data_IF_270259603124
#
_entry.id   IF_270259603124
#
_cell.length_a   1.000
_cell.length_b   1.000
_cell.length_c   1.000
_cell.angle_alpha   90.00
_cell.angle_beta   90.00
_cell.angle_gamma   90.00
#
_symmetry.space_group_name_H-M   'P 1'
#
loop_
_entity.id
_entity.type
_entity.pdbx_description
1 polymer ?
#
# COMPACT_ATOMS: atom_id res chain seq x y z
N UNK A 1 3.92 -13.41 -9.45
CA UNK A 1 4.27 -11.88 -8.74
C UNK A 1 5.24 -11.05 -9.72
N UNK A 2 6.66 -11.03 -8.74
CA UNK A 2 7.93 -10.90 -9.27
C UNK A 2 8.14 -10.17 -10.83
N UNK A 3 8.16 -11.00 -11.68
CA UNK A 3 8.24 -10.40 -13.11
C UNK A 3 7.25 -9.35 -13.16
N UNK A 4 5.94 -9.38 -12.73
CA UNK A 4 4.56 -8.14 -12.75
C UNK A 4 5.16 -7.22 -12.35
N UNK A 5 5.44 -7.24 -10.74
CA UNK A 5 5.95 -5.99 -9.79
C UNK A 5 7.27 -5.56 -10.51
N UNK A 6 8.23 -6.09 -11.41
CA UNK A 6 9.82 -5.18 -11.62
C UNK A 6 8.70 -4.90 -13.09
N UNK A 7 7.81 -5.52 -13.91
CA UNK A 7 7.88 -4.97 -15.29
C UNK A 7 6.50 -3.71 -15.15
N UNK A 8 6.21 -3.87 -13.89
CA UNK A 8 4.69 -2.76 -14.04
C UNK A 8 5.44 -1.61 -13.13
N UNK A 9 4.77 -0.51 -13.46
CA UNK A 9 4.76 1.23 -12.08
C UNK A 9 3.72 1.03 -11.30
N UNK A 10 4.03 1.63 -10.23
CA UNK A 10 3.32 1.88 -8.89
C UNK A 10 2.14 3.28 -9.56
N UNK A 11 0.81 2.95 -9.53
CA UNK A 11 0.05 4.01 -9.95
C UNK A 11 -0.62 5.09 -8.70
N UNK A 12 -0.97 4.21 -7.45
CA UNK A 12 -1.16 4.99 -6.10
C UNK A 12 -0.83 3.86 -5.32
N UNK A 13 -0.75 4.63 -3.92
CA UNK A 13 -0.56 4.09 -2.43
C UNK A 13 -1.52 4.69 -1.96
N UNK A 14 -2.85 4.05 -1.21
CA UNK A 14 -3.33 4.11 -0.11
C UNK A 14 -2.30 4.02 1.50
N UNK A 15 -2.45 5.15 2.18
CA UNK A 15 -1.88 5.06 3.85
C UNK A 15 -2.63 5.02 4.71
N UNK A 16 -3.03 4.46 6.16
CA UNK A 16 -3.93 5.11 6.82
C UNK A 16 -2.85 4.71 8.31
N UNK A 17 -2.78 5.72 9.03
CA UNK A 17 -2.44 5.90 10.19
C UNK A 17 -2.96 5.71 11.18
N UNK A 18 -3.26 4.64 12.50
CA UNK A 18 -4.34 5.26 13.32
C UNK A 18 -3.16 4.38 14.65
N UNK A 19 -4.03 4.72 15.81
CA UNK A 19 -3.47 4.19 17.58
C UNK A 19 -3.68 3.14 17.63
N UNK A 20 -3.89 1.99 18.51
CA UNK A 20 -4.35 0.85 18.89
C UNK A 20 -5.66 0.79 18.71
N UNK A 21 -6.37 1.93 18.93
CA UNK A 21 -7.84 1.89 19.45
C UNK A 21 -8.52 2.01 18.15
N UNK A 22 -7.56 2.26 16.52
CA UNK A 22 -8.34 2.85 15.72
C UNK A 22 -8.92 4.27 15.45
N UNK A 23 -8.21 5.07 16.42
CA UNK A 23 -8.62 6.63 16.14
C UNK A 23 -7.67 6.76 15.03
N UNK A 24 -8.09 7.53 14.12
CA UNK A 24 -7.29 8.47 13.06
C UNK A 24 -6.51 9.17 13.41
N UNK A 25 -5.40 9.93 12.70
CA UNK A 25 -4.95 11.36 13.17
C UNK A 25 -5.68 12.21 12.60
N UNK A 26 -5.69 13.58 13.64
CA UNK A 26 -6.96 14.87 13.18
C UNK A 26 -6.14 15.82 13.64
N UNK A 27 -4.92 15.61 13.99
CA UNK A 27 -3.93 16.92 13.99
C UNK A 27 -4.35 18.16 14.92
N UNK A 28 -5.13 17.94 15.73
CA UNK A 28 -6.16 18.21 16.45
C UNK A 28 -7.16 19.48 15.52
N UNK A 29 -7.35 19.32 14.49
CA UNK A 29 -8.86 19.82 13.84
C UNK A 29 -9.77 18.97 14.17
N UNK A 30 -10.97 19.34 13.24
CA UNK A 30 -12.09 18.09 13.32
C UNK A 30 -12.26 17.24 12.35
N UNK A 31 -11.59 16.95 11.20
CA UNK A 31 -10.82 15.85 10.27
C UNK A 31 -10.12 14.91 10.58
N UNK A 32 -10.48 13.65 10.37
CA UNK A 32 -9.72 12.62 10.25
C UNK A 32 -8.71 12.47 8.88
N UNK A 33 -7.90 11.83 9.17
CA UNK A 33 -6.53 11.87 8.10
C UNK A 33 -5.94 10.31 7.68
N UNK A 34 -6.85 10.17 5.84
CA UNK A 34 -5.80 9.04 5.47
C UNK A 34 -5.23 9.77 3.84
N UNK A 35 -4.28 9.36 3.73
CA UNK A 35 -3.42 9.63 2.92
C UNK A 35 -4.01 8.69 1.42
N UNK A 36 -3.01 9.18 -0.17
CA UNK A 36 -3.60 8.71 -1.31
C UNK A 36 -2.45 9.17 -2.12
N UNK A 37 -1.06 8.47 -2.12
CA UNK A 37 -0.30 8.90 -2.89
C UNK A 37 -0.37 8.64 -4.51
N UNK A 38 -0.04 9.30 -5.37
CA UNK A 38 -0.01 9.50 -6.73
C UNK A 38 1.02 9.38 -7.25
N UNK A 39 1.55 8.54 -8.32
CA UNK A 39 2.91 8.42 -8.89
C UNK A 39 2.70 8.83 -10.16
N UNK A 40 3.95 9.63 -10.82
CA UNK A 40 4.13 10.03 -12.00
C UNK A 40 4.42 9.49 -13.26
N UNK A 41 5.05 8.00 -12.57
CA UNK A 41 5.83 7.27 -13.22
C UNK A 41 5.02 6.66 -14.12
N UNK A 42 3.86 6.06 -14.11
CA UNK A 42 3.10 5.13 -14.63
C UNK A 42 2.43 6.20 -16.37
N UNK A 43 3.00 5.46 -17.62
CA UNK A 43 2.35 6.15 -18.60
C UNK A 43 1.69 5.40 -19.74
N UNK A 44 0.38 5.60 -19.45
CA UNK A 44 -0.96 4.56 -20.75
C UNK A 44 -0.19 4.59 -21.27
N UNK A 45 0.42 4.65 -22.49
CA UNK A 45 0.84 4.76 -24.17
C UNK A 45 2.03 3.99 -23.98
N UNK A 46 2.48 3.49 -23.13
CA UNK A 46 4.49 3.51 -22.95
C UNK A 46 4.11 2.06 -22.35
N UNK A 47 3.63 1.89 -20.99
CA UNK A 47 3.82 0.84 -19.69
C UNK A 47 3.00 -0.30 -20.07
N UNK A 48 3.64 -1.45 -19.67
CA UNK A 48 2.77 -2.27 -19.28
C UNK A 48 1.62 -2.56 -17.96
N UNK A 49 0.56 -2.83 -18.62
CA UNK A 49 -0.62 -2.70 -17.71
C UNK A 49 -1.54 -4.10 -17.81
N UNK A 50 -2.57 -4.10 -17.61
CA UNK A 50 -3.68 -4.52 -17.03
C UNK A 50 -5.03 -4.14 -17.59
N UNK A 51 -5.58 -4.11 -18.95
CA UNK A 51 -6.58 -3.04 -19.00
C UNK A 51 -7.75 -3.13 -18.61
N UNK A 52 -8.07 -4.35 -18.00
CA UNK A 52 -9.09 -4.41 -16.83
C UNK A 52 -9.06 -3.43 -15.41
N UNK A 53 -8.07 -3.25 -15.17
CA UNK A 53 -7.50 -3.03 -14.20
C UNK A 53 -7.32 -1.26 -14.45
N UNK A 54 -6.98 -0.93 -15.44
CA UNK A 54 -6.99 -0.18 -16.09
C UNK A 54 -8.25 0.92 -16.38
N UNK A 55 -9.35 0.35 -16.68
CA UNK A 55 -10.35 0.91 -17.13
C UNK A 55 -11.28 0.72 -15.88
N UNK A 56 -10.95 -0.21 -14.62
CA UNK A 56 -12.01 0.27 -13.25
C UNK A 56 -11.27 1.45 -12.84
N UNK A 57 -10.24 1.93 -12.96
CA UNK A 57 -9.11 3.47 -12.17
C UNK A 57 -9.28 3.75 -12.97
N UNK A 58 -10.14 4.16 -14.61
CA UNK A 58 -10.78 5.12 -14.71
C UNK A 58 -12.21 5.40 -14.45
N UNK A 59 -12.72 4.61 -14.28
CA UNK A 59 -14.46 4.77 -13.65
C UNK A 59 -14.07 5.16 -12.34
N UNK A 60 -12.99 5.15 -11.66
CA UNK A 60 -12.78 5.40 -10.25
C UNK A 60 -12.09 7.06 -9.89
N UNK A 61 -11.90 7.52 -11.26
CA UNK A 61 -11.82 9.05 -11.41
C UNK A 61 -10.17 9.06 -11.50
N UNK A 62 -9.12 8.25 -11.78
CA UNK A 62 -7.89 8.55 -11.92
C UNK A 62 -7.78 9.27 -13.27
N UNK A 63 -7.19 10.40 -13.14
CA UNK A 63 -6.86 11.23 -13.75
C UNK A 63 -5.12 10.87 -14.44
N UNK A 64 -4.64 10.14 -15.33
CA UNK A 64 -3.39 9.18 -15.77
C UNK A 64 -2.62 10.43 -16.07
N UNK A 65 -3.32 11.01 -17.39
CA UNK A 65 -2.84 12.49 -17.38
C UNK A 65 -2.16 13.47 -16.44
N UNK A 66 -2.93 13.55 -15.24
CA UNK A 66 -2.85 15.10 -14.20
C UNK A 66 -1.65 13.69 -13.68
N UNK A 67 -1.56 12.87 -12.60
CA UNK A 67 -0.35 11.63 -12.44
C UNK A 67 0.83 11.68 -13.55
N UNK A 68 0.77 12.00 -14.15
CA UNK A 68 2.14 11.96 -15.47
C UNK A 68 2.74 13.35 -14.88
N UNK A 69 2.09 14.37 -15.22
CA UNK A 69 2.19 15.82 -15.07
C UNK A 69 2.49 16.41 -13.18
N UNK A 70 1.61 15.67 -12.44
CA UNK A 70 1.79 16.30 -11.32
C UNK A 70 1.78 15.32 -9.91
N UNK A 71 2.17 14.12 -10.26
CA UNK A 71 2.59 13.16 -9.38
C UNK A 71 3.99 13.07 -8.95
N UNK A 72 3.93 12.51 -7.81
CA UNK A 72 5.08 11.93 -6.90
C UNK A 72 5.66 11.31 -7.69
N UNK A 73 7.44 11.76 -7.62
CA UNK A 73 8.14 10.36 -8.14
C UNK A 73 8.80 9.64 -7.08
N UNK A 74 8.34 8.42 -7.63
CA UNK A 74 8.33 7.38 -6.53
C UNK A 74 9.67 7.55 -6.26
N UNK A 75 10.94 7.84 -6.39
CA UNK A 75 12.46 8.31 -5.71
C UNK A 75 12.11 9.14 -4.83
N UNK A 76 12.17 10.38 -5.06
CA UNK A 76 11.39 11.40 -3.85
C UNK A 76 10.46 10.43 -2.40
N UNK A 77 9.68 10.10 -2.92
CA UNK A 77 8.68 9.62 -2.28
C UNK A 77 9.64 8.24 -1.13
N UNK A 78 10.27 7.50 -2.16
CA UNK A 78 11.15 6.53 -1.31
C UNK A 78 11.95 7.05 0.19
N UNK A 79 12.36 7.89 -0.47
CA UNK A 79 13.29 8.95 -0.01
C UNK A 79 12.81 9.48 1.14
N UNK A 80 11.96 10.09 1.17
CA UNK A 80 10.65 10.60 2.46
C UNK A 80 10.68 9.78 2.82
N UNK A 81 9.87 8.25 2.70
CA UNK A 81 8.99 7.16 3.54
C UNK A 81 10.58 6.94 4.36
N UNK A 82 11.60 6.32 4.04
CA UNK A 82 12.54 5.90 4.50
C UNK A 82 12.94 6.86 5.85
N UNK A 83 12.66 8.37 5.46
CA UNK A 83 13.20 9.08 6.83
C UNK A 83 11.62 9.32 7.86
N UNK A 84 10.64 9.17 7.31
CA UNK A 84 9.41 9.53 8.20
C UNK A 84 9.48 8.40 9.46
N UNK A 85 10.64 7.50 9.65
CA UNK A 85 10.23 6.35 10.81
C UNK A 85 9.13 5.35 10.22
N UNK A 86 8.66 5.17 9.51
CA UNK A 86 7.48 4.42 9.19
C UNK A 86 8.58 3.32 8.68
N UNK A 87 9.23 2.85 7.99
CA UNK A 87 10.12 2.33 7.49
C UNK A 87 11.60 2.46 7.71
N UNK A 88 12.02 0.94 7.80
CA UNK A 88 13.71 0.81 8.25
C UNK A 88 14.05 1.34 9.85
N UNK A 89 12.86 1.85 10.58
CA UNK A 89 13.19 2.10 11.73
C UNK A 89 13.88 0.77 12.65
N UNK A 90 14.76 1.10 13.47
CA UNK A 90 15.88 0.48 14.48
C UNK A 90 14.51 -0.39 15.67
N UNK A 91 14.60 -1.72 15.68
CA UNK A 91 14.04 -2.63 16.07
C UNK A 91 13.75 -2.21 17.91
N UNK A 92 14.79 -1.40 17.60
CA UNK A 92 14.83 -0.75 19.56
C UNK A 92 14.09 0.48 20.01
N UNK A 93 14.15 1.27 18.66
CA UNK A 93 13.06 2.31 18.37
C UNK A 93 11.69 2.30 18.49
N UNK A 94 10.98 1.00 17.74
CA UNK A 94 9.44 1.20 17.48
C UNK A 94 8.89 -0.14 17.71
N UNK A 95 9.27 -0.71 18.52
CA UNK A 95 8.51 -1.87 19.05
C UNK A 95 6.99 -1.90 18.46
N UNK A 96 6.42 -0.40 18.73
CA UNK A 96 5.11 -0.35 18.57
C UNK A 96 4.54 -0.44 17.19
N UNK A 97 5.25 0.12 16.18
CA UNK A 97 4.40 -0.16 14.42
C UNK A 97 3.82 -1.56 14.51
N UNK A 98 2.83 -1.37 13.99
CA UNK A 98 1.96 -2.59 13.55
C UNK A 98 2.20 -2.61 12.00
N UNK A 99 2.05 -3.15 11.22
CA UNK A 99 1.42 -2.81 9.62
C UNK A 99 0.09 -4.12 9.44
N UNK A 100 -0.58 -3.40 8.94
CA UNK A 100 -1.39 -4.06 8.78
C UNK A 100 -1.79 -4.27 6.78
N UNK A 101 -2.18 -4.76 6.62
CA UNK A 101 -2.99 -5.02 4.94
C UNK A 101 -4.02 -5.87 4.87
N UNK A 102 -4.40 -6.05 3.58
CA UNK A 102 -5.54 -7.20 2.56
C UNK A 102 -4.65 -7.93 1.36
N UNK A 103 -4.38 -9.25 1.67
CA UNK A 103 -3.80 -9.65 0.45
C UNK A 103 -2.40 -9.33 0.02
N UNK A 104 -1.71 -8.81 0.91
CA UNK A 104 -0.62 -8.18 0.70
C UNK A 104 0.43 -8.50 -0.50
N UNK A 105 0.52 -9.29 -0.90
CA UNK A 105 1.79 -9.88 -1.87
C UNK A 105 2.63 -8.94 -2.87
N UNK A 106 1.13 -8.65 -3.44
CA UNK A 106 1.70 -7.29 -4.82
C UNK A 106 1.93 -6.01 -3.69
N UNK A 107 1.09 -5.56 -2.73
CA UNK A 107 1.60 -4.29 -2.20
C UNK A 107 3.31 -4.33 -1.12
N UNK A 108 3.15 -5.15 -1.04
CA UNK A 108 4.54 -5.44 -0.30
C UNK A 108 5.68 -5.25 -1.42
N UNK A 109 5.45 -6.47 -2.53
CA UNK A 109 5.84 -6.18 -4.04
C UNK A 109 6.33 -4.82 -4.59
N UNK A 110 5.13 -3.91 -4.79
CA UNK A 110 5.52 -2.47 -5.48
C UNK A 110 6.17 -1.66 -4.22
N UNK A 111 5.59 -1.63 -2.91
CA UNK A 111 6.32 -0.92 -2.07
C UNK A 111 7.84 -1.38 -1.67
N UNK A 112 8.58 -2.67 -1.43
CA UNK A 112 9.86 -2.90 -2.20
C UNK A 112 10.39 -2.43 -3.08
N UNK A 113 10.04 -2.73 -4.34
CA UNK A 113 10.65 -2.09 -5.54
C UNK A 113 10.44 -0.74 -5.67
N UNK A 114 10.05 0.28 -5.23
CA UNK A 114 9.78 1.36 -4.94
C UNK A 114 11.03 2.08 -3.41
N UNK A 115 10.80 1.38 -2.61
CA UNK A 115 12.00 1.77 -1.14
C UNK A 115 13.58 1.22 -1.72
N UNK A 116 13.44 0.19 -2.59
CA UNK A 116 14.74 0.01 -2.74
C UNK A 116 15.27 0.25 -4.09
N UNK A 117 14.68 0.94 -4.82
CA UNK A 117 14.90 1.38 -6.06
C UNK A 117 15.78 0.61 -7.24
N UNK A 118 15.39 -0.92 -6.72
CA UNK A 118 15.51 -2.45 -7.64
C UNK A 118 14.57 -3.46 -7.78
N UNK A 119 14.70 -3.79 -8.58
CA UNK A 119 13.90 -5.72 -9.13
C UNK A 119 14.29 -6.25 -7.85
N UNK A 120 13.13 -6.45 -8.00
CA UNK A 120 12.54 -7.91 -6.32
C UNK A 120 13.88 -8.83 -6.38
N UNK A 121 14.14 -9.51 -5.61
CA UNK A 121 15.28 -10.83 -5.05
C UNK A 121 14.20 -12.02 -5.93
N UNK A 122 14.93 -12.73 -6.28
CA UNK A 122 14.66 -14.01 -7.19
C UNK A 122 14.11 -15.28 -6.48
N UNK A 123 14.64 -15.35 -4.98
CA UNK A 123 14.14 -15.89 -3.65
C UNK A 123 13.30 -15.31 -2.81
N UNK A 124 11.89 -16.19 -2.10
CA UNK A 124 11.30 -15.59 -1.23
C UNK A 124 11.93 -15.15 0.06
N UNK A 125 12.89 -15.70 0.37
CA UNK A 125 13.72 -15.83 1.41
C UNK A 125 14.11 -14.67 1.57
N UNK A 126 14.57 -13.91 0.56
CA UNK A 126 15.58 -12.01 0.62
C UNK A 126 14.44 -11.62 0.74
N UNK A 127 13.51 -11.43 -0.35
CA UNK A 127 11.86 -11.21 -0.63
C UNK A 127 11.84 -10.67 0.92
N UNK A 128 11.15 -11.65 1.68
CA UNK A 128 10.85 -11.66 2.99
C UNK A 128 11.53 -10.91 3.91
N UNK A 129 13.52 -11.08 4.08
CA UNK A 129 14.50 -10.25 4.64
C UNK A 129 14.51 -8.73 4.17
N UNK A 130 13.60 -8.57 3.08
CA UNK A 130 13.64 -6.92 2.61
C UNK A 130 12.63 -6.60 3.63
N UNK A 131 11.27 -7.60 3.47
CA UNK A 131 9.95 -7.09 4.40
C UNK A 131 9.90 -7.00 5.33
N UNK A 132 11.13 -7.86 6.38
CA UNK A 132 11.12 -7.58 7.52
C UNK A 132 12.03 -6.44 7.86
N UNK A 133 13.26 -6.40 6.86
CA UNK A 133 14.19 -4.78 7.23
C UNK A 133 13.41 -3.71 6.91
N UNK A 134 12.37 -3.66 5.94
CA UNK A 134 11.43 -1.99 6.13
C UNK A 134 10.58 -2.35 6.60
N UNK A 135 10.06 -2.72 6.89
CA UNK A 135 8.93 -2.86 7.83
C UNK A 135 8.57 -3.74 9.07
N UNK A 136 9.66 -4.44 9.55
CA UNK A 136 9.61 -5.22 10.71
C UNK A 136 8.97 -6.65 10.95
N UNK A 137 8.78 -6.70 11.83
CA UNK A 137 8.26 -8.32 12.57
C UNK A 137 6.73 -8.38 12.45
N UNK A 138 6.41 -6.88 13.12
CA UNK A 138 4.61 -6.89 13.03
C UNK A 138 4.08 -6.49 11.95
N UNK A 139 3.61 -7.76 10.73
CA UNK A 139 3.07 -6.88 9.74
C UNK A 139 1.93 -8.30 9.65
N UNK A 140 0.24 -7.91 9.40
CA UNK A 140 -0.90 -8.74 9.61
C UNK A 140 -1.05 -8.55 8.54
N UNK A 141 -1.80 -10.28 7.57
CA UNK A 141 -2.27 -9.71 6.29
C UNK A 141 -3.62 -10.09 6.70
N UNK A 142 -4.80 -9.03 7.02
CA UNK A 142 -6.57 -9.26 7.00
C UNK A 142 -7.09 -10.46 6.36
N UNK A 143 -6.72 -10.54 5.05
CA UNK A 143 -7.16 -12.13 4.65
C UNK A 143 -6.64 -13.31 4.94
N UNK A 144 -5.97 -13.68 5.23
CA UNK A 144 -4.82 -14.48 5.91
C UNK A 144 -5.85 -14.45 7.60
N UNK A 145 -5.72 -13.68 7.99
CA UNK A 145 -6.49 -13.87 9.94
C UNK A 145 -8.05 -13.88 10.17
N UNK A 146 -8.40 -13.59 8.33
CA UNK A 146 -10.12 -13.93 8.47
C UNK A 146 -10.47 -15.47 8.40
N UNK A 147 -9.47 -15.79 7.40
CA UNK A 147 -9.35 -17.19 7.29
C UNK A 147 -9.40 -18.06 8.35
N UNK A 148 -9.42 -17.74 9.93
CA UNK A 148 -9.34 -18.78 10.65
C UNK A 148 -10.10 -18.21 12.00
N UNK A 149 -11.22 -16.91 10.77
CA UNK A 149 -12.30 -16.60 11.53
C UNK A 149 -13.47 -17.65 10.88
N UNK A 150 -13.19 -18.24 10.28
CA UNK A 150 -14.45 -18.51 9.29
C UNK A 150 -14.75 -17.38 8.44
N UNK A 151 -14.38 -16.36 7.90
CA UNK A 151 -14.40 -15.39 6.97
C UNK A 151 -14.16 -15.81 5.74
N UNK A 152 -14.68 -15.54 4.80
CA UNK A 152 -14.26 -15.34 3.15
C UNK A 152 -14.73 -14.41 2.48
N UNK A 153 -14.07 -13.82 1.39
CA UNK A 153 -14.25 -12.99 0.27
C UNK A 153 -13.81 -11.93 0.39
N UNK A 154 -13.80 -10.60 -0.10
CA UNK A 154 -12.96 -9.81 -0.61
C UNK A 154 -13.00 -8.65 0.75
N UNK A 155 -12.63 -7.68 1.09
CA UNK A 155 -12.25 -6.27 2.56
C UNK A 155 -13.98 -6.16 2.15
N UNK A 156 -14.61 -5.63 1.09
CA UNK A 156 -15.75 -4.62 1.42
C UNK A 156 -16.86 -6.04 2.16
N UNK A 157 -16.57 -7.31 1.76
CA UNK A 157 -17.75 -8.27 2.50
C UNK A 157 -17.12 -8.77 4.17
N UNK A 158 -15.55 -8.59 4.15
CA UNK A 158 -15.43 -8.49 5.65
C UNK A 158 -15.73 -7.33 6.37
N UNK A 159 -15.68 -6.27 6.00
CA UNK A 159 -16.54 -5.12 6.08
C UNK A 159 -17.87 -4.88 7.12
N UNK A 160 -18.81 -5.59 6.01
CA UNK A 160 -19.73 -5.74 6.21
C UNK A 160 -20.52 -6.44 7.69
N UNK A 161 -19.33 -8.05 7.12
CA UNK A 161 -19.64 -8.86 8.13
C UNK A 161 -19.31 -8.42 9.69
N UNK A 162 -18.56 -7.45 9.29
CA UNK A 162 -18.24 -6.36 10.93
C UNK A 162 -19.29 -5.65 11.19
N UNK A 163 -20.01 -5.09 10.60
CA UNK A 163 -20.62 -3.98 10.41
C UNK A 163 -20.16 -2.59 10.57
N UNK A 164 -19.02 -2.48 9.73
CA UNK A 164 -18.12 -1.52 9.59
C UNK A 164 -18.32 -0.72 8.08
N UNK A 165 -18.68 0.77 8.27
CA UNK A 165 -19.15 1.56 7.21
C UNK A 165 -18.01 2.19 6.98
N UNK A 166 -18.09 2.47 5.30
CA UNK A 166 -17.24 3.16 4.67
C UNK A 166 -17.52 4.35 4.74
N UNK A 167 -16.59 5.00 5.58
CA UNK A 167 -16.49 6.52 5.51
C UNK A 167 -16.13 7.57 5.02
N UNK A 168 -14.85 7.02 3.82
CA UNK A 168 -14.62 7.89 2.85
C UNK A 168 -13.83 6.74 1.69
N UNK A 169 -13.97 7.44 0.73
CA UNK A 169 -13.62 6.95 -0.52
C UNK A 169 -14.53 6.08 -1.47
N UNK A 170 -14.44 5.39 -2.66
CA UNK A 170 -15.21 4.62 -3.52
C UNK A 170 -14.30 3.19 -3.29
N UNK A 171 -15.75 2.33 -3.33
CA UNK A 171 -14.86 0.82 -3.24
C UNK A 171 -14.60 0.42 -4.80
N UNK A 172 -13.33 -0.52 -4.99
CA UNK A 172 -13.07 -0.59 -6.22
C UNK A 172 -13.91 -2.43 -5.86
#
# INVERSE_FOLDING_TARGET
>A
MKKNVDAMELIQLGLALSDAQGNLPDFGTEYCYVWEFNFREFDIDEDLYNPKSIDLLKRQGIDFSKNKRMGIHSFYFARLFTNSGLSLAPTWVDKNRTWITFHSTYDFGFLIKVLSQKELPDNLSDFMGLVRMYFGVKVFDMKRMMGFCGLHGGLERMAKSLNVERMAGKSH
#
